data_IF_223301154927
#
_entry.id   IF_223301154927
#
_cell.length_a   1.000
_cell.length_b   1.000
_cell.length_c   1.000
_cell.angle_alpha   90.00
_cell.angle_beta   90.00
_cell.angle_gamma   90.00
#
_symmetry.space_group_name_H-M   'P 1'
#
loop_
_entity.id
_entity.type
_entity.pdbx_description
1 polymer ?
#
# COMPACT_ATOMS: atom_id res chain seq x y z
N UNK A 1 7.57 17.50 47.97
CA UNK A 1 5.94 17.46 48.49
C UNK A 1 5.31 16.35 47.91
N UNK A 2 4.92 15.40 48.61
CA UNK A 2 4.77 13.88 48.69
C UNK A 2 3.41 13.72 47.56
N UNK A 3 3.63 13.28 46.44
CA UNK A 3 2.44 13.02 45.48
C UNK A 3 1.73 11.88 45.78
N UNK A 4 0.45 11.85 45.41
CA UNK A 4 -0.92 11.40 45.42
C UNK A 4 -0.87 9.64 45.00
N UNK A 5 0.41 8.70 45.36
CA UNK A 5 0.78 7.72 44.51
C UNK A 5 -0.29 6.67 44.85
N UNK A 6 -1.25 6.70 46.32
CA UNK A 6 -2.20 5.65 46.17
C UNK A 6 -3.78 6.20 45.67
N UNK A 7 -3.66 7.21 45.12
CA UNK A 7 -5.04 7.07 44.63
C UNK A 7 -4.75 5.82 42.94
N UNK A 8 -5.68 5.49 43.09
CA UNK A 8 -6.13 4.44 41.96
C UNK A 8 -7.06 5.04 40.57
N UNK A 9 -6.63 5.55 40.01
CA UNK A 9 -8.05 6.29 39.10
C UNK A 9 -8.07 4.93 38.19
N UNK A 10 -9.68 5.47 37.93
CA UNK A 10 -10.18 4.16 36.84
C UNK A 10 -10.10 4.99 35.89
N UNK A 11 -10.59 4.41 34.74
CA UNK A 11 -10.52 4.79 32.94
C UNK A 11 -11.50 5.84 33.05
N UNK A 12 -11.75 7.03 32.62
CA UNK A 12 -13.07 7.40 31.80
C UNK A 12 -13.28 6.92 30.58
N UNK A 13 -14.22 6.03 30.45
CA UNK A 13 -15.01 5.95 28.95
C UNK A 13 -15.51 7.18 29.25
N UNK A 14 -14.86 8.71 28.44
CA UNK A 14 -15.40 9.51 27.71
C UNK A 14 -15.16 9.75 26.56
N UNK A 15 -16.25 9.50 25.47
CA UNK A 15 -16.28 9.99 24.20
C UNK A 15 -15.71 11.30 23.98
N UNK A 16 -14.65 12.05 23.46
CA UNK A 16 -13.77 13.12 23.75
C UNK A 16 -14.15 14.11 22.82
N UNK A 17 -14.42 15.19 23.30
CA UNK A 17 -15.21 16.27 22.28
C UNK A 17 -14.52 16.27 20.89
N UNK A 18 -13.37 16.05 20.72
CA UNK A 18 -12.88 16.13 19.27
C UNK A 18 -13.48 15.14 18.42
N UNK A 19 -13.70 13.43 19.02
CA UNK A 19 -14.44 12.40 18.75
C UNK A 19 -15.95 12.56 18.21
N UNK A 20 -16.74 13.13 19.55
CA UNK A 20 -17.57 13.82 18.57
C UNK A 20 -17.95 14.90 17.67
N UNK A 21 -17.30 15.82 17.40
CA UNK A 21 -16.89 17.23 16.25
C UNK A 21 -16.63 16.04 15.22
N UNK A 22 -15.94 15.24 15.17
CA UNK A 22 -15.58 14.19 13.93
C UNK A 22 -16.67 13.79 13.43
N UNK A 23 -17.16 12.89 14.33
CA UNK A 23 -18.38 11.91 13.78
C UNK A 23 -19.90 12.59 13.37
N UNK A 24 -19.75 14.09 14.11
CA UNK A 24 -20.82 14.97 13.36
C UNK A 24 -20.50 15.45 12.21
N UNK A 25 -19.48 15.66 11.49
CA UNK A 25 -18.55 16.28 10.42
C UNK A 25 -19.11 15.19 9.61
N UNK A 26 -18.71 13.73 9.87
CA UNK A 26 -18.81 12.85 9.10
C UNK A 26 -20.37 12.39 8.79
N UNK A 27 -21.86 12.56 9.66
CA UNK A 27 -22.88 12.78 9.44
C UNK A 27 -22.97 13.42 8.51
N UNK A 28 -22.92 15.24 8.42
CA UNK A 28 -23.16 16.04 7.64
C UNK A 28 -23.16 15.65 6.43
N UNK A 29 -21.97 14.94 6.01
CA UNK A 29 -21.72 14.32 4.81
C UNK A 29 -22.09 13.40 3.92
N UNK A 30 -22.60 12.34 5.25
CA UNK A 30 -23.14 11.41 5.02
C UNK A 30 -24.90 11.48 4.27
N UNK A 31 -25.64 12.39 4.94
CA UNK A 31 -26.50 13.28 4.63
C UNK A 31 -26.47 13.75 3.42
N UNK A 32 -25.60 14.58 2.90
CA UNK A 32 -25.38 15.69 2.05
C UNK A 32 -25.62 16.81 2.14
N UNK A 33 -25.54 17.32 3.44
CA UNK A 33 -25.78 18.21 3.65
C UNK A 33 -24.40 19.47 3.18
N UNK A 34 -23.06 18.11 3.49
CA UNK A 34 -21.83 18.77 3.30
C UNK A 34 -21.38 17.58 1.82
N UNK A 35 -21.04 18.39 0.80
CA UNK A 35 -20.94 17.94 -0.68
C UNK A 35 -19.66 17.53 -0.40
N UNK A 36 -18.83 16.57 -1.05
CA UNK A 36 -17.15 16.44 -1.55
C UNK A 36 -17.22 17.50 -2.40
N UNK A 37 -15.76 18.30 -2.39
CA UNK A 37 -15.40 19.65 -2.50
C UNK A 37 -16.09 21.21 -1.86
N UNK A 38 -17.18 20.61 -0.96
CA UNK A 38 -17.50 21.82 -0.21
C UNK A 38 -16.74 22.17 0.96
N UNK A 39 -16.24 23.86 0.95
CA UNK A 39 -15.26 24.36 1.86
C UNK A 39 -16.31 24.44 3.71
N UNK A 40 -15.36 23.77 4.24
CA UNK A 40 -15.58 24.11 5.61
C UNK A 40 -15.54 25.43 6.43
N UNK A 41 -16.47 26.35 6.77
CA UNK A 41 -16.36 27.59 7.81
C UNK A 41 -14.91 27.36 8.41
N UNK A 42 -14.19 28.76 8.67
CA UNK A 42 -12.89 28.88 9.20
C UNK A 42 -12.98 28.27 10.65
N UNK A 43 -11.98 27.34 11.05
CA UNK A 43 -11.64 27.20 12.16
C UNK A 43 -12.43 27.99 13.59
N UNK A 44 -12.06 28.95 13.51
CA UNK A 44 -12.17 30.10 14.58
C UNK A 44 -14.39 29.95 14.56
N UNK A 45 -14.46 30.26 13.15
CA UNK A 45 -16.22 29.88 13.11
C UNK A 45 -16.46 28.78 13.26
N UNK A 46 -16.23 27.75 12.70
CA UNK A 46 -16.55 26.29 13.17
C UNK A 46 -16.59 25.97 14.35
N UNK A 47 -15.42 26.22 14.88
CA UNK A 47 -15.65 26.09 16.69
C UNK A 47 -16.45 26.90 17.31
N UNK A 48 -17.28 28.44 17.03
CA UNK A 48 -18.26 29.16 17.45
C UNK A 48 -19.53 28.56 17.46
N UNK A 49 -19.58 27.99 16.25
CA UNK A 49 -20.92 26.76 15.90
C UNK A 49 -21.08 25.76 16.75
N UNK A 50 -19.50 24.80 16.67
CA UNK A 50 -19.61 23.70 17.48
C UNK A 50 -20.15 24.10 19.48
N UNK A 51 -19.48 24.76 19.24
CA UNK A 51 -19.52 25.61 21.19
C UNK A 51 -18.06 25.25 21.62
N UNK A 52 -17.52 24.63 21.16
CA UNK A 52 -15.93 23.36 21.41
C UNK A 52 -14.73 24.54 21.43
N UNK A 53 -13.77 24.23 22.15
CA UNK A 53 -12.48 24.24 22.32
C UNK A 53 -12.00 24.28 20.66
N UNK A 54 -11.07 25.45 20.20
CA UNK A 54 -10.35 25.66 19.13
C UNK A 54 -9.29 24.19 19.01
N UNK A 55 -8.25 24.10 20.35
CA UNK A 55 -7.56 22.71 19.81
C UNK A 55 -8.24 21.77 19.71
N UNK A 56 -9.77 21.50 20.41
CA UNK A 56 -10.63 19.83 19.96
C UNK A 56 -11.20 19.70 18.95
N UNK A 57 -11.76 21.34 18.35
CA UNK A 57 -12.11 21.34 16.73
C UNK A 57 -10.41 21.20 15.90
N UNK A 58 -9.69 21.29 16.42
CA UNK A 58 -8.28 20.92 15.40
C UNK A 58 -8.09 19.70 15.02
N UNK A 59 -7.90 19.26 16.93
CA UNK A 59 -7.85 17.63 16.63
C UNK A 59 -8.61 16.87 16.04
N UNK A 60 -10.45 17.24 15.98
CA UNK A 60 -11.03 16.62 15.27
C UNK A 60 -10.66 16.72 14.01
N UNK A 61 -10.75 17.76 12.87
CA UNK A 61 -10.09 18.23 11.60
C UNK A 61 -8.81 17.80 11.19
N UNK A 62 -7.58 17.39 12.09
CA UNK A 62 -6.65 16.51 11.74
C UNK A 62 -6.74 15.15 11.95
N UNK A 63 -7.90 14.61 12.76
CA UNK A 63 -8.18 13.27 12.61
C UNK A 63 -9.02 13.19 11.03
N UNK A 64 -9.96 13.80 10.95
CA UNK A 64 -10.80 13.44 9.52
C UNK A 64 -10.04 13.79 8.08
N UNK A 65 -8.49 14.89 8.37
CA UNK A 65 -8.06 14.91 6.79
C UNK A 65 -7.05 13.04 6.57
N UNK A 66 -6.21 13.05 8.13
CA UNK A 66 -5.65 12.04 8.43
C UNK A 66 -6.27 10.76 7.71
N UNK A 67 -7.41 10.67 7.82
CA UNK A 67 -8.71 9.80 7.42
C UNK A 67 -8.80 9.96 6.08
N UNK A 68 -8.83 10.91 5.54
CA UNK A 68 -8.65 11.40 4.04
C UNK A 68 -10.46 11.71 4.02
N UNK A 69 -11.17 12.30 5.00
CA UNK A 69 -12.53 12.44 4.93
C UNK A 69 -12.42 14.27 4.72
N UNK A 70 -11.33 15.01 4.86
CA UNK A 70 -11.22 15.93 5.02
C UNK A 70 -9.64 16.30 4.23
N UNK A 71 -9.21 17.44 3.50
CA UNK A 71 -8.15 17.92 2.67
C UNK A 71 -7.40 19.68 3.74
N UNK A 72 -6.86 19.50 3.81
CA UNK A 72 -6.99 20.58 4.27
C UNK A 72 -6.05 21.54 3.53
N UNK A 73 -6.24 23.17 2.35
CA UNK A 73 -5.33 23.60 1.80
C UNK A 73 -4.97 24.39 2.41
N UNK A 74 -3.94 24.80 2.26
CA UNK A 74 -2.78 25.73 3.01
C UNK A 74 -3.12 27.35 2.64
N UNK A 75 -3.39 28.20 3.38
CA UNK A 75 -4.09 29.74 3.04
C UNK A 75 -5.23 29.37 2.64
N UNK A 76 -5.72 28.47 2.30
CA UNK A 76 -6.94 28.18 1.35
C UNK A 76 -8.41 27.86 2.11
N UNK A 77 -8.14 26.99 3.54
CA UNK A 77 -8.90 26.41 3.94
C UNK A 77 -8.80 25.00 4.16
N UNK A 78 -10.05 24.32 4.58
CA UNK A 78 -10.65 22.99 4.80
C UNK A 78 -11.72 22.71 3.67
N UNK A 79 -11.61 21.48 3.06
CA UNK A 79 -12.60 21.12 2.25
C UNK A 79 -13.21 19.64 2.35
N UNK A 80 -14.28 18.98 2.02
CA UNK A 80 -14.24 18.22 1.64
C UNK A 80 -13.97 17.51 0.47
N UNK A 81 -13.11 16.39 0.93
CA UNK A 81 -11.97 15.89 0.07
C UNK A 81 -13.60 15.34 -1.19
N UNK A 82 -12.93 15.48 -2.34
CA UNK A 82 -13.65 14.77 -3.23
C UNK A 82 -12.06 13.92 -4.33
N UNK A 83 -12.88 12.62 -3.87
CA UNK A 83 -11.99 11.60 -4.61
C UNK A 83 -11.90 11.39 -5.81
N UNK A 84 -11.32 12.05 -6.73
CA UNK A 84 -10.78 12.02 -8.07
C UNK A 84 -10.94 10.02 -8.60
N UNK A 85 -11.67 9.43 -9.46
CA UNK A 85 -11.17 8.15 -10.08
C UNK A 85 -10.09 7.81 -9.84
N UNK A 86 -9.54 7.02 -9.00
CA UNK A 86 -8.06 6.63 -8.85
C UNK A 86 -6.71 7.45 -7.68
N UNK A 87 -7.60 8.20 -7.46
CA UNK A 87 -6.98 9.08 -5.88
C UNK A 87 -7.04 7.62 -4.74
N UNK A 88 -6.02 7.20 -4.40
CA UNK A 88 -5.77 6.32 -2.96
C UNK A 88 -6.41 6.79 -2.00
N UNK A 89 -7.18 5.71 -0.99
CA UNK A 89 -8.02 6.28 -0.12
C UNK A 89 -6.96 6.31 1.56
N UNK A 90 -7.12 7.95 1.96
CA UNK A 90 -6.03 8.25 3.12
C UNK A 90 -6.03 7.48 4.51
N UNK A 91 -7.09 6.82 4.42
CA UNK A 91 -6.92 5.86 5.31
C UNK A 91 -5.63 5.20 5.40
N UNK A 92 -4.64 4.71 4.22
CA UNK A 92 -3.48 3.94 4.12
C UNK A 92 -2.68 4.76 3.45
N UNK A 93 -1.76 4.70 4.74
CA UNK A 93 -0.46 5.64 4.22
C UNK A 93 0.28 5.27 3.97
N UNK A 94 1.12 5.91 3.06
CA UNK A 94 2.10 5.44 2.10
C UNK A 94 3.64 4.89 3.21
N UNK A 95 3.76 3.55 2.78
CA UNK A 95 4.63 2.62 4.20
C UNK A 95 6.00 3.09 3.25
N UNK A 96 6.47 3.39 4.11
CA UNK A 96 7.81 3.95 4.25
C UNK A 96 8.75 2.85 4.47
N UNK A 97 9.98 2.51 4.32
CA UNK A 97 10.95 1.89 5.20
C UNK A 97 11.72 2.39 6.37
N UNK A 98 10.78 3.37 7.19
CA UNK A 98 11.66 4.13 7.88
C UNK A 98 10.76 4.34 9.44
N UNK A 99 9.15 4.13 8.84
CA UNK A 99 8.13 4.55 10.10
C UNK A 99 7.48 3.61 9.28
N UNK A 100 6.62 2.26 8.65
CA UNK A 100 6.37 1.31 8.47
C UNK A 100 6.67 0.51 9.21
N UNK A 101 5.87 -0.82 8.75
CA UNK A 101 5.82 -2.51 9.12
C UNK A 101 7.67 -2.99 8.37
N UNK A 102 8.11 -3.67 8.90
CA UNK A 102 9.40 -4.18 8.60
C UNK A 102 9.52 -4.74 6.97
N UNK A 103 10.28 -4.97 6.25
CA UNK A 103 10.26 -5.15 4.78
C UNK A 103 9.99 -6.56 4.90
N UNK A 104 10.12 -7.32 5.62
CA UNK A 104 9.79 -8.68 5.89
C UNK A 104 8.25 -8.97 5.74
N UNK A 105 7.46 -8.30 6.90
CA UNK A 105 6.25 -8.38 7.06
C UNK A 105 5.53 -7.95 6.02
N UNK A 106 5.79 -6.84 5.21
CA UNK A 106 5.52 -6.10 4.03
C UNK A 106 5.31 -7.15 2.81
N UNK A 107 6.41 -8.46 2.89
CA UNK A 107 6.68 -9.26 1.81
C UNK A 107 5.85 -9.91 2.13
N UNK A 108 5.68 -10.75 2.86
CA UNK A 108 4.71 -11.91 3.40
C UNK A 108 4.00 -11.83 2.93
N UNK A 109 2.92 -10.53 3.22
CA UNK A 109 1.86 -9.99 2.85
C UNK A 109 1.54 -10.15 1.02
N UNK A 110 2.73 -9.26 0.53
CA UNK A 110 3.16 -9.11 -0.54
C UNK A 110 2.82 -10.80 -1.80
N UNK A 111 3.39 -11.21 -0.98
CA UNK A 111 3.67 -12.78 -1.53
C UNK A 111 2.51 -13.77 -1.30
N UNK A 112 1.54 -13.43 -0.17
CA UNK A 112 0.39 -14.13 0.32
C UNK A 112 -0.92 -13.54 -0.94
N UNK A 113 -0.97 -12.21 -1.45
CA UNK A 113 -1.57 -11.86 -2.31
C UNK A 113 -1.47 -12.43 -3.88
N UNK A 114 -0.08 -11.76 -4.23
CA UNK A 114 0.41 -12.35 -5.42
C UNK A 114 0.26 -13.75 -5.71
N UNK A 115 1.00 -14.71 -4.52
CA UNK A 115 0.33 -16.29 -5.16
C UNK A 115 -0.87 -16.69 -5.12
N UNK A 116 -1.92 -16.00 -4.57
CA UNK A 116 -3.34 -16.48 -4.77
C UNK A 116 -3.79 -16.11 -5.62
N UNK A 117 -3.19 -14.64 -5.57
CA UNK A 117 -4.22 -14.03 -7.50
C UNK A 117 -3.37 -14.75 -8.59
N UNK A 118 -1.78 -15.50 -8.45
CA UNK A 118 -1.19 -16.00 -9.50
C UNK A 118 -2.44 -17.37 -9.54
N UNK A 119 -2.62 -18.10 -8.47
CA UNK A 119 -3.11 -19.62 -8.74
C UNK A 119 -4.34 -19.48 -8.86
N UNK A 120 -5.31 -18.30 -8.72
CA UNK A 120 -6.41 -17.92 -9.45
C UNK A 120 -6.50 -17.67 -10.90
N UNK A 121 -5.89 -17.19 -11.41
CA UNK A 121 -5.43 -15.75 -12.94
C UNK A 121 -5.04 -17.44 -13.55
N UNK A 122 -4.68 -18.72 -13.08
CA UNK A 122 -4.19 -19.52 -13.76
C UNK A 122 -5.38 -20.50 -14.20
N UNK A 123 -6.59 -20.17 -13.77
CA UNK A 123 -7.61 -20.61 -13.98
C UNK A 123 -9.05 -19.74 -14.55
N UNK A 124 -8.57 -18.36 -14.46
CA UNK A 124 -9.99 -17.83 -14.27
C UNK A 124 -9.59 -16.50 -15.36
N UNK A 125 -8.10 -16.42 -16.03
CA UNK A 125 -7.73 -15.53 -17.23
C UNK A 125 -8.41 -15.83 -18.47
N UNK A 126 -9.25 -14.79 -18.85
CA UNK A 126 -9.57 -14.71 -20.18
C UNK A 126 -8.40 -14.65 -20.94
N UNK A 127 -8.35 -14.81 -22.88
CA UNK A 127 -7.83 -14.37 -23.66
C UNK A 127 -7.47 -12.84 -23.73
N UNK A 128 -8.26 -11.86 -23.49
CA UNK A 128 -7.84 -10.26 -23.16
C UNK A 128 -7.15 -10.59 -22.24
N UNK A 129 -6.83 -11.14 -20.66
CA UNK A 129 -6.15 -10.98 -19.70
C UNK A 129 -4.70 -11.41 -19.74
N UNK A 130 -4.83 -12.20 -20.84
CA UNK A 130 -3.59 -12.83 -21.04
C UNK A 130 -2.70 -11.95 -22.42
N UNK A 131 -3.53 -11.31 -23.11
CA UNK A 131 -2.88 -10.30 -24.01
C UNK A 131 -2.66 -8.87 -23.10
N UNK A 132 -3.09 -8.62 -22.12
CA UNK A 132 -2.84 -7.23 -21.28
C UNK A 132 -1.37 -7.96 -20.61
N UNK A 133 -1.70 -9.06 -20.31
CA UNK A 133 -0.61 -9.56 -19.33
C UNK A 133 0.71 -9.37 -20.01
N UNK A 134 0.72 -10.24 -21.45
CA UNK A 134 1.85 -10.68 -22.12
C UNK A 134 2.18 -9.28 -22.66
N UNK A 135 1.24 -8.10 -23.09
CA UNK A 135 1.76 -6.83 -23.51
C UNK A 135 2.33 -5.64 -21.91
N UNK A 136 1.96 -6.05 -20.84
CA UNK A 136 2.83 -5.43 -19.65
C UNK A 136 4.17 -6.10 -19.68
N UNK A 137 4.72 -7.41 -19.46
CA UNK A 137 5.89 -7.90 -19.50
C UNK A 137 6.42 -7.68 -20.34
N UNK A 138 6.63 -7.06 -21.68
CA UNK A 138 6.88 -6.71 -22.84
C UNK A 138 7.33 -5.45 -22.41
N UNK A 139 6.80 -4.18 -22.40
CA UNK A 139 6.65 -3.30 -22.10
C UNK A 139 7.84 -3.07 -20.30
N UNK A 140 7.64 -4.03 -19.60
CA UNK A 140 8.58 -4.10 -18.60
C UNK A 140 10.09 -4.15 -18.89
N UNK A 141 10.24 -5.25 -19.87
CA UNK A 141 11.62 -6.04 -20.29
C UNK A 141 12.48 -4.93 -21.02
N UNK A 142 11.31 -3.76 -22.14
CA UNK A 142 11.66 -2.70 -22.38
C UNK A 142 12.50 -1.55 -21.90
N UNK A 143 11.78 -1.24 -20.78
CA UNK A 143 12.38 -0.38 -19.86
C UNK A 143 13.69 -0.89 -18.81
N UNK A 144 13.30 -2.09 -18.75
CA UNK A 144 15.02 -2.38 -18.08
C UNK A 144 16.22 -1.99 -18.81
N UNK A 145 16.10 -2.27 -20.19
CA UNK A 145 17.29 -1.26 -20.86
C UNK A 145 17.62 -0.19 -20.44
N UNK A 146 16.53 0.40 -20.11
CA UNK A 146 16.82 2.12 -20.12
C UNK A 146 17.26 2.70 -18.45
N UNK A 147 17.58 1.22 -17.38
CA UNK A 147 17.86 2.03 -16.24
C UNK A 147 17.33 2.99 -15.23
N UNK A 148 16.30 3.29 -16.09
CA UNK A 148 15.14 4.22 -14.87
C UNK A 148 14.62 3.31 -14.85
N UNK A 149 14.69 3.95 -12.76
CA UNK A 149 14.16 3.18 -11.53
C UNK A 149 12.33 3.41 -11.29
N UNK A 150 12.19 4.73 -11.76
CA UNK A 150 11.29 5.00 -10.95
C UNK A 150 10.11 4.10 -12.51
N UNK A 151 10.37 4.70 -13.54
CA UNK A 151 9.91 3.53 -14.85
C UNK A 151 9.50 1.88 -14.66
N UNK A 152 11.19 1.59 -14.02
CA UNK A 152 11.55 0.30 -13.60
C UNK A 152 10.07 -0.31 -12.60
N UNK A 153 9.75 0.62 -11.50
CA UNK A 153 8.86 0.65 -10.51
C UNK A 153 7.75 -0.03 -10.95
N UNK A 154 7.35 1.19 -11.95
CA UNK A 154 6.12 1.46 -12.76
C UNK A 154 5.58 0.58 -12.96
N UNK A 155 6.05 -0.52 -14.09
CA UNK A 155 5.63 -0.95 -15.04
C UNK A 155 6.10 -2.68 -14.82
N UNK A 156 7.10 -2.73 -13.68
CA UNK A 156 6.96 -3.89 -12.51
C UNK A 156 5.47 -3.89 -12.46
N UNK A 157 5.57 -2.91 -11.65
CA UNK A 157 4.17 -2.91 -10.99
C UNK A 157 2.66 -3.40 -11.75
N UNK A 158 2.59 -2.77 -12.61
CA UNK A 158 1.44 -2.85 -13.76
C UNK A 158 1.31 -4.49 -14.23
N UNK A 159 2.66 -4.76 -14.48
CA UNK A 159 3.07 -6.95 -14.33
C UNK A 159 2.19 -7.49 -13.57
N UNK A 160 2.30 -7.05 -12.16
CA UNK A 160 2.04 -7.85 -10.93
C UNK A 160 0.23 -7.80 -10.76
N UNK A 161 -0.28 -6.22 -11.18
CA UNK A 161 -1.36 -5.88 -11.06
C UNK A 161 -2.39 -6.46 -12.44
N UNK A 162 -1.97 -6.51 -13.41
CA UNK A 162 -2.41 -7.70 -14.19
C UNK A 162 -2.69 -8.95 -13.91
N UNK A 163 -2.04 -9.53 -13.18
CA UNK A 163 -1.97 -10.75 -12.81
C UNK A 163 -3.13 -10.89 -11.59
N UNK A 164 -3.28 -9.66 -10.88
CA UNK A 164 -4.02 -9.61 -9.31
C UNK A 164 -5.57 -9.22 -10.49
N UNK A 165 -5.70 -8.11 -11.63
CA UNK A 165 -7.37 -8.44 -12.22
C UNK A 165 -7.26 -9.83 -12.72
N UNK A 166 -6.48 -10.13 -13.45
CA UNK A 166 -7.13 -11.70 -14.07
C UNK A 166 -7.42 -12.99 -13.22
N UNK A 167 -7.16 -12.29 -12.29
CA UNK A 167 -7.73 -13.46 -10.90
C UNK A 167 -9.13 -13.35 -10.90
N UNK A 168 -9.74 -12.42 -11.04
CA UNK A 168 -11.31 -12.09 -10.94
C UNK A 168 -11.75 -12.24 -9.68
N UNK A 169 -11.18 -11.26 -8.74
CA UNK A 169 -11.40 -11.82 -7.37
C UNK A 169 -11.22 -9.92 -7.24
N UNK A 170 -12.52 -9.69 -7.06
CA UNK A 170 -13.01 -8.52 -6.68
C UNK A 170 -12.31 -8.06 -5.47
N UNK A 171 -12.51 -8.68 -4.09
CA UNK A 171 -12.09 -8.65 -2.62
C UNK A 171 -10.61 -8.46 -2.78
N UNK A 172 -9.60 -9.64 -3.57
CA UNK A 172 -8.43 -9.53 -3.46
C UNK A 172 -7.89 -8.17 -4.45
N UNK A 173 -8.16 -7.68 -5.51
CA UNK A 173 -7.70 -6.85 -6.40
C UNK A 173 -8.31 -5.50 -5.51
N UNK A 174 -9.24 -5.09 -4.81
CA UNK A 174 -9.57 -4.30 -3.59
C UNK A 174 -8.37 -4.32 -2.45
N UNK A 175 -8.10 -5.24 -2.28
CA UNK A 175 -6.99 -5.26 -1.11
C UNK A 175 -5.70 -5.42 -1.47
N UNK A 176 -5.48 -5.77 -2.77
CA UNK A 176 -4.26 -5.11 -3.33
C UNK A 176 -3.96 -3.96 -3.72
N UNK A 177 -4.51 -3.44 -4.10
CA UNK A 177 -4.52 -1.87 -4.77
C UNK A 177 -4.10 -1.10 -3.64
N UNK A 178 -5.09 -1.12 -2.60
CA UNK A 178 -5.51 -0.88 -1.43
C UNK A 178 -3.53 -0.42 -0.75
N UNK A 179 -2.87 -1.57 -1.10
CA UNK A 179 -1.82 -2.57 -0.05
C UNK A 179 -0.41 -2.27 -0.83
N UNK A 180 -0.46 -2.73 -2.39
CA UNK A 180 0.92 -3.19 -2.88
C UNK A 180 1.65 -1.83 -3.60
N UNK A 181 0.74 -0.94 -3.91
CA UNK A 181 0.65 0.01 -4.61
C UNK A 181 2.25 1.25 -3.75
N UNK A 182 1.38 1.13 -2.47
CA UNK A 182 2.25 1.95 -1.71
C UNK A 182 3.44 1.73 -0.96
N UNK A 183 3.97 0.26 -1.25
CA UNK A 183 5.35 -0.21 -0.83
C UNK A 183 6.51 0.24 -2.11
N UNK A 184 6.08 1.47 -2.88
CA UNK A 184 7.07 2.16 -3.71
C UNK A 184 8.19 2.43 -3.12
N UNK A 185 8.41 2.98 -2.00
CA UNK A 185 9.59 2.76 -1.23
C UNK A 185 10.45 1.59 -1.34
N UNK A 186 10.03 1.27 -0.77
CA UNK A 186 10.39 -0.78 -0.84
C UNK A 186 10.59 -1.32 -1.89
N UNK A 187 10.22 -0.89 -2.89
CA UNK A 187 10.31 -1.69 -4.24
C UNK A 187 11.28 -0.70 -5.12
N UNK A 188 11.49 0.55 -4.87
CA UNK A 188 12.60 1.31 -5.46
C UNK A 188 13.81 1.33 -4.62
N UNK A 189 13.70 0.79 -3.16
CA UNK A 189 15.21 0.04 -2.94
C UNK A 189 15.36 -0.95 -3.12
N UNK A 190 14.73 -1.66 -3.82
CA UNK A 190 15.05 -3.45 -3.94
C UNK A 190 15.40 -3.37 -5.18
N UNK A 191 15.10 -2.46 -6.51
CA UNK A 191 14.94 -2.41 -7.90
C UNK A 191 16.31 -1.43 -8.36
N UNK A 192 16.58 -0.57 -7.25
CA UNK A 192 17.85 -0.16 -7.51
C UNK A 192 19.06 -0.71 -7.11
N UNK A 193 18.80 -1.67 -6.14
CA UNK A 193 19.78 -2.63 -5.50
C UNK A 193 19.86 -4.20 -6.35
N UNK A 194 19.18 -4.05 -7.48
CA UNK A 194 19.20 -4.92 -8.42
C UNK A 194 20.11 -5.29 -9.13
N UNK A 195 21.56 -5.63 -8.97
CA UNK A 195 22.35 -5.36 -9.83
C UNK A 195 22.26 -5.58 -10.78
N UNK A 196 22.55 -4.91 -11.66
CA UNK A 196 23.01 -4.76 -13.60
C UNK A 196 24.01 -5.91 -13.90
N UNK A 197 23.89 -7.20 -13.51
CA UNK A 197 24.18 -8.55 -13.70
C UNK A 197 23.64 -8.81 -14.62
N UNK A 198 24.20 -8.78 -15.78
CA UNK A 198 23.51 -9.14 -17.21
C UNK A 198 23.14 -10.76 -17.23
N UNK A 199 22.59 -11.47 -15.61
CA UNK A 199 21.81 -12.52 -16.48
C UNK A 199 20.46 -12.40 -16.44
N UNK A 200 20.00 -12.23 -17.45
CA UNK A 200 18.61 -12.27 -18.33
C UNK A 200 17.71 -13.17 -17.28
N UNK A 201 17.23 -13.16 -15.92
CA UNK A 201 16.40 -13.67 -14.99
C UNK A 201 14.57 -13.36 -16.15
N UNK A 202 14.16 -14.26 -16.52
CA UNK A 202 12.66 -13.86 -17.38
C UNK A 202 11.23 -14.54 -16.82
N UNK A 203 11.49 -13.38 -15.49
CA UNK A 203 10.77 -14.13 -14.22
C UNK A 203 9.18 -13.92 -15.05
N UNK A 204 8.82 -12.73 -15.61
CA UNK A 204 7.70 -11.90 -16.01
C UNK A 204 6.92 -12.76 -16.93
N UNK A 205 8.17 -13.47 -18.12
CA UNK A 205 7.88 -14.21 -19.54
C UNK A 205 7.52 -15.84 -18.56
N UNK A 206 8.13 -16.26 -18.10
CA UNK A 206 7.69 -17.55 -17.15
C UNK A 206 6.52 -17.39 -16.75
N UNK A 207 6.34 -16.20 -16.05
CA UNK A 207 5.29 -16.43 -15.24
C UNK A 207 3.66 -16.46 -16.34
N UNK A 208 4.00 -15.51 -17.47
CA UNK A 208 2.94 -15.40 -18.52
C UNK A 208 3.23 -16.66 -18.95
N UNK A 209 3.67 -17.26 -19.83
CA UNK A 209 3.87 -18.99 -19.89
C UNK A 209 3.08 -19.35 -19.09
N UNK A 210 3.57 -19.71 -17.92
CA UNK A 210 2.97 -20.54 -16.99
C UNK A 210 1.63 -20.43 -16.72
N UNK A 211 0.90 -19.41 -16.88
CA UNK A 211 -0.48 -18.76 -17.01
C UNK A 211 -1.35 -19.23 -18.11
N UNK A 212 -0.81 -19.05 -19.08
CA UNK A 212 -1.50 -19.65 -20.50
C UNK A 212 -1.73 -20.88 -20.70
N UNK A 213 -0.44 -21.84 -19.97
CA UNK A 213 -0.11 -23.07 -19.57
C UNK A 213 -1.19 -23.58 -18.72
N UNK A 214 -1.66 -22.62 -18.05
CA UNK A 214 -2.64 -23.06 -16.82
C UNK A 214 -1.98 -23.94 -15.66
N UNK A 215 -0.81 -23.61 -15.31
CA UNK A 215 0.31 -24.15 -14.48
C UNK A 215 0.74 -23.27 -13.38
N UNK A 216 -0.04 -23.74 -12.10
CA UNK A 216 -0.34 -22.92 -11.09
C UNK A 216 0.83 -22.82 -10.41
N UNK A 217 1.92 -24.77 -10.45
CA UNK A 217 2.77 -24.47 -9.38
C UNK A 217 3.90 -23.66 -10.36
N UNK A 218 3.92 -24.06 -11.34
CA UNK A 218 5.21 -23.20 -12.12
C UNK A 218 5.04 -21.80 -12.34
N UNK A 219 3.65 -20.95 -12.10
CA UNK A 219 3.54 -19.51 -12.29
C UNK A 219 3.87 -19.18 -10.95
N UNK A 220 3.58 -19.77 -9.88
CA UNK A 220 3.85 -19.25 -8.45
C UNK A 220 5.20 -19.50 -8.12
N UNK A 221 5.77 -20.27 -8.61
CA UNK A 221 7.52 -20.59 -8.56
C UNK A 221 7.96 -19.40 -9.10
N UNK A 222 7.61 -19.42 -10.27
CA UNK A 222 7.58 -17.62 -11.08
C UNK A 222 7.89 -16.89 -10.09
N UNK A 223 6.79 -16.03 -9.42
CA UNK A 223 6.35 -15.18 -8.75
C UNK A 223 7.38 -15.23 -7.19
N UNK A 224 7.44 -16.41 -6.72
CA UNK A 224 8.54 -16.65 -5.93
C UNK A 224 9.60 -16.28 -6.02
N UNK A 225 10.18 -16.90 -7.05
CA UNK A 225 11.72 -16.66 -7.74
C UNK A 225 11.90 -14.95 -8.11
N UNK A 226 10.65 -14.56 -8.56
CA UNK A 226 11.24 -12.90 -9.10
C UNK A 226 10.89 -11.90 -7.72
N UNK A 227 10.22 -11.88 -7.02
CA UNK A 227 10.21 -11.20 -5.41
C UNK A 227 11.19 -11.62 -4.84
N UNK A 228 11.45 -13.12 -4.43
CA UNK A 228 12.72 -13.49 -3.36
C UNK A 228 13.93 -12.89 -4.21
N UNK A 229 14.73 -13.01 -5.01
CA UNK A 229 15.66 -12.14 -5.84
C UNK A 229 15.95 -11.02 -5.42
N UNK A 230 15.00 -10.33 -5.86
CA UNK A 230 14.55 -8.37 -5.59
C UNK A 230 14.93 -8.36 -3.87
N UNK A 231 14.41 -9.36 -3.23
CA UNK A 231 15.04 -8.82 -2.33
C UNK A 231 16.07 -9.70 -1.11
N UNK A 232 16.25 -11.00 -2.13
CA UNK A 232 17.86 -11.18 -1.54
C UNK A 232 19.02 -10.03 -1.45
N UNK A 233 18.63 -9.11 -2.64
CA UNK A 233 20.25 -8.67 -2.49
C UNK A 233 19.74 -7.26 -1.66
N UNK A 234 18.86 -7.10 -1.45
CA UNK A 234 18.55 -5.99 -0.09
C UNK A 234 18.86 -6.22 1.55
N UNK A 235 18.44 -7.73 1.01
CA UNK A 235 19.08 -8.55 2.65
C UNK A 235 20.81 -8.65 2.71
N UNK A 236 21.21 -8.94 1.39
CA UNK A 236 22.64 -8.70 1.07
C UNK A 236 23.58 -7.13 1.42
N UNK A 237 22.39 -6.27 0.91
CA UNK A 237 23.04 -5.11 1.24
C UNK A 237 22.46 -4.59 2.82
N UNK A 238 21.80 -4.82 3.44
CA UNK A 238 21.64 -5.14 4.88
C UNK A 238 22.76 -5.18 5.61
N UNK A 239 22.91 -6.78 5.05
CA UNK A 239 24.26 -7.49 5.87
C UNK A 239 25.49 -6.64 5.57
N UNK A 240 25.60 -5.83 4.47
CA UNK A 240 26.81 -5.20 4.56
C UNK A 240 27.00 -3.87 4.79
N UNK A 241 25.81 -3.15 5.34
CA UNK A 241 25.80 -1.96 6.16
C UNK A 241 24.81 -2.08 7.10
N UNK A 242 24.94 -2.52 8.27
CA UNK A 242 23.55 -2.92 9.25
C UNK A 242 23.40 -1.32 10.14
N UNK A 243 24.32 -0.59 9.98
CA UNK A 243 23.50 1.16 10.21
C UNK A 243 22.68 1.09 9.88
N UNK A 244 21.98 1.67 8.43
CA UNK A 244 21.81 1.89 7.16
C UNK A 244 20.12 1.41 7.37
N UNK A 245 20.31 0.16 7.70
CA UNK A 245 19.70 -0.87 7.40
C UNK A 245 18.77 -2.04 8.22
N UNK A 246 18.89 -2.07 9.62
CA UNK A 246 18.53 -2.34 10.94
C UNK A 246 16.40 -2.96 10.71
N UNK A 247 16.13 -2.19 9.86
CA UNK A 247 14.42 -2.67 9.44
C UNK A 247 14.26 -3.33 8.62
N UNK A 248 15.53 -4.17 7.90
CA UNK A 248 15.38 -5.24 7.20
C UNK A 248 15.31 -6.27 7.26
N UNK A 249 15.39 -7.10 8.73
CA UNK A 249 15.28 -8.37 9.13
C UNK A 249 14.25 -9.56 8.57
N UNK A 250 15.01 -10.27 8.00
CA UNK A 250 14.20 -11.26 7.35
C UNK A 250 14.02 -12.81 7.35
N UNK A 251 12.87 -13.17 7.04
CA UNK A 251 12.53 -14.55 7.20
C UNK A 251 13.08 -15.68 5.89
N UNK A 252 13.46 -16.66 5.91
CA UNK A 252 13.83 -17.82 5.30
C UNK A 252 12.61 -17.93 3.94
N UNK A 253 12.22 -16.97 3.09
CA UNK A 253 10.51 -17.06 2.47
C UNK A 253 10.58 -18.94 1.59
N UNK A 254 11.78 -19.29 1.04
CA UNK A 254 12.30 -20.48 0.82
C UNK A 254 11.26 -21.66 1.29
N UNK A 255 11.75 -21.41 2.81
CA UNK A 255 11.37 -22.27 3.63
C UNK A 255 9.57 -22.32 4.09
N UNK A 256 9.66 -20.94 4.05
CA UNK A 256 7.69 -20.51 4.17
C UNK A 256 6.63 -20.97 3.34
N UNK A 257 7.51 -20.43 1.49
CA UNK A 257 6.30 -20.73 0.42
C UNK A 257 6.78 -21.52 -0.52
N UNK A 258 8.07 -22.33 -0.44
CA UNK A 258 8.77 -23.64 -1.33
C UNK A 258 7.62 -24.94 -1.06
N UNK A 259 6.84 -24.86 0.16
CA UNK A 259 5.73 -25.99 -0.27
C UNK A 259 4.36 -25.76 -0.78
N UNK A 260 4.32 -25.08 -1.16
CA UNK A 260 3.36 -24.95 -2.41
C UNK A 260 3.51 -25.33 -3.58
N UNK A 261 3.55 -26.64 -3.68
CA UNK A 261 3.86 -27.21 -4.69
C UNK A 261 2.80 -27.78 -5.87
#
# INVERSE_FOLDING_TARGET
>A
MSTADHVRYQPLERRSVPEIVAERLVAEIESGTLRPGDRLPSEPELARQFHVGRSSLREAIRKLHTLGVLEVVRGRGTYVRQRTDGEPDPQFVEWSVTEGPGAGEVLEVRLGLELTATGLACFRATQTDLDVLAARCREHEAVRRTRDIDELVRTDEQVHEAVVRAAHNQMLLQTYLALVPRMVDYRKHTLALERADERFDPHHSDLHAAIVHRNASAARQAVVRHISALYGEVRAAAEADPGEHEHLTMPDFAAIFGSFG
#
